data_IF_198061791656
#
_entry.id   IF_198061791656
#
_cell.length_a   1.000
_cell.length_b   1.000
_cell.length_c   1.000
_cell.angle_alpha   90.00
_cell.angle_beta   90.00
_cell.angle_gamma   90.00
#
_symmetry.space_group_name_H-M   'P 1'
#
loop_
_entity.id
_entity.type
_entity.pdbx_description
1 polymer ?
#
# COMPACT_ATOMS: atom_id res chain seq x y z
N UNK A 1 16.77 -12.75 1.93
CA UNK A 1 16.50 -12.93 0.26
C UNK A 1 17.60 -12.61 0.03
N UNK A 2 18.04 -12.41 -1.53
CA UNK A 2 19.02 -12.32 -2.10
C UNK A 2 18.57 -11.40 -3.43
N UNK A 3 19.05 -10.39 -3.87
CA UNK A 3 18.47 -9.26 -4.83
C UNK A 3 19.43 -8.85 -5.91
N UNK A 4 18.84 -8.76 -6.99
CA UNK A 4 19.39 -8.11 -8.35
C UNK A 4 19.91 -6.85 -8.16
N UNK A 5 21.16 -6.06 -7.50
CA UNK A 5 21.12 -4.92 -7.93
C UNK A 5 20.66 -4.48 -9.00
N UNK A 6 21.65 -4.95 -10.34
CA UNK A 6 21.16 -4.61 -12.03
C UNK A 6 19.92 -4.22 -12.23
N UNK A 7 18.81 -4.98 -11.64
CA UNK A 7 17.64 -5.24 -12.37
C UNK A 7 16.43 -5.33 -11.32
N UNK A 8 16.49 -5.29 -9.98
CA UNK A 8 15.37 -5.27 -8.72
C UNK A 8 16.17 -3.95 -7.74
N UNK A 9 16.86 -2.90 -7.78
CA UNK A 9 16.91 -2.23 -6.72
C UNK A 9 17.05 -0.89 -7.40
N UNK A 10 16.34 0.26 -7.22
CA UNK A 10 16.55 2.00 -7.74
C UNK A 10 17.27 2.62 -6.58
N UNK A 11 18.01 2.99 -6.71
CA UNK A 11 18.23 4.01 -6.03
C UNK A 11 17.21 5.64 -5.76
N UNK A 12 16.65 6.42 -5.11
CA UNK A 12 15.58 7.37 -5.04
C UNK A 12 16.18 8.47 -3.98
N UNK A 13 15.80 9.59 -4.28
CA UNK A 13 15.74 11.07 -3.00
C UNK A 13 15.20 10.95 -2.13
N UNK A 14 15.21 9.90 -1.23
CA UNK A 14 14.40 9.02 -0.23
C UNK A 14 12.70 8.51 -0.69
N UNK A 15 12.90 7.34 0.77
CA UNK A 15 11.67 6.90 0.37
C UNK A 15 10.36 7.54 -0.29
N UNK A 16 9.77 8.82 0.31
CA UNK A 16 8.61 9.61 0.03
C UNK A 16 8.31 9.44 -1.73
N UNK A 17 9.98 9.99 -2.07
CA UNK A 17 9.90 10.38 -3.89
C UNK A 17 10.08 8.67 -4.75
N UNK A 18 10.48 7.83 -4.06
CA UNK A 18 10.72 6.80 -4.60
C UNK A 18 9.24 5.93 -4.44
N UNK A 19 8.51 5.93 -3.25
CA UNK A 19 7.45 5.40 -3.30
C UNK A 19 5.99 6.74 -4.41
N UNK A 20 6.08 7.67 -4.33
CA UNK A 20 4.86 9.01 -5.45
C UNK A 20 6.00 7.80 -6.79
N UNK A 21 7.19 7.82 -7.31
CA UNK A 21 7.08 7.33 -8.46
C UNK A 21 6.83 6.04 -8.77
N UNK A 22 7.72 4.72 -7.82
CA UNK A 22 6.13 4.17 -7.72
C UNK A 22 4.95 3.80 -7.92
N UNK A 23 4.53 4.56 -7.49
CA UNK A 23 2.82 4.47 -7.35
C UNK A 23 2.29 5.32 -8.69
N UNK A 24 3.62 6.20 -9.43
CA UNK A 24 2.79 6.79 -10.70
C UNK A 24 3.39 5.43 -11.79
N UNK A 25 3.96 4.84 -11.77
CA UNK A 25 4.68 3.71 -12.67
C UNK A 25 3.85 2.63 -12.69
N UNK A 26 2.74 1.91 -11.66
CA UNK A 26 2.04 0.77 -11.76
C UNK A 26 0.72 1.56 -12.04
N UNK A 27 0.31 2.89 -11.69
CA UNK A 27 -0.99 3.06 -11.44
C UNK A 27 -1.29 3.87 -13.14
N UNK A 28 -2.89 3.46 -13.07
CA UNK A 28 -3.88 3.68 -14.21
C UNK A 28 -4.82 4.79 -14.07
N UNK A 29 -5.21 5.49 -14.41
CA UNK A 29 -6.67 6.31 -14.34
C UNK A 29 -7.65 5.09 -14.05
N UNK A 30 -8.53 5.44 -12.51
CA UNK A 30 -9.13 4.35 -11.99
C UNK A 30 -9.09 2.86 -11.72
N UNK A 31 -7.47 3.00 -11.08
CA UNK A 31 -7.45 1.85 -10.45
C UNK A 31 -7.62 1.71 -9.10
N UNK A 32 -7.49 0.90 -8.67
CA UNK A 32 -8.50 0.62 -7.26
C UNK A 32 -7.12 0.81 -6.28
N UNK A 33 -7.11 1.28 -4.93
CA UNK A 33 -5.77 1.00 -3.99
C UNK A 33 -5.96 1.08 -2.31
N UNK A 34 -5.99 -0.26 -1.97
CA UNK A 34 -6.22 -1.00 -0.70
C UNK A 34 -4.86 -0.09 0.36
N UNK A 35 -5.88 0.83 0.82
CA UNK A 35 -4.94 2.02 1.86
C UNK A 35 -5.19 1.89 2.88
N UNK A 36 -4.43 1.58 3.90
CA UNK A 36 -4.69 1.47 5.46
C UNK A 36 -5.69 3.40 5.93
N UNK A 37 -6.30 3.35 6.53
CA UNK A 37 -6.82 4.58 7.64
C UNK A 37 -6.41 4.66 8.92
N UNK A 38 -6.20 4.89 9.95
CA UNK A 38 -5.12 6.15 9.75
C UNK A 38 -3.88 5.47 8.95
N UNK A 39 -3.06 6.19 7.78
CA UNK A 39 -1.76 6.02 7.88
C UNK A 39 -1.22 6.95 7.24
N UNK A 40 0.29 7.16 6.70
CA UNK A 40 1.05 8.18 6.04
C UNK A 40 0.57 8.74 4.82
N UNK A 41 0.53 10.02 4.79
CA UNK A 41 -0.59 10.40 4.15
C UNK A 41 -0.17 10.34 2.72
N UNK A 42 1.52 10.08 2.10
CA UNK A 42 1.82 9.63 0.53
C UNK A 42 1.49 8.23 0.32
N UNK A 43 1.00 7.77 1.31
CA UNK A 43 0.67 6.38 1.00
C UNK A 43 -0.75 6.53 0.22
N UNK A 44 -1.95 7.85 0.52
CA UNK A 44 -2.68 7.77 -0.06
C UNK A 44 -2.60 8.50 -1.54
N UNK A 45 -1.99 9.84 -1.72
CA UNK A 45 -1.55 11.24 -2.37
C UNK A 45 -0.62 10.47 -3.42
N UNK A 46 0.26 9.38 -3.39
CA UNK A 46 1.16 9.06 -4.41
C UNK A 46 0.30 8.50 -5.32
N UNK A 47 -0.69 7.85 -5.20
CA UNK A 47 -1.67 7.28 -6.22
C UNK A 47 -3.08 7.97 -6.56
N UNK A 48 -3.58 8.96 -6.09
CA UNK A 48 -4.33 9.74 -6.60
C UNK A 48 -3.66 11.04 -7.53
N UNK A 49 -2.31 11.16 -6.73
CA UNK A 49 -1.43 11.97 -8.00
C UNK A 49 -1.53 11.14 -9.24
N UNK A 50 -1.53 10.01 -9.27
CA UNK A 50 -1.50 8.85 -10.75
C UNK A 50 -2.65 8.68 -11.06
N UNK A 51 -4.14 9.01 -10.75
CA UNK A 51 -5.22 8.83 -10.84
C UNK A 51 -5.85 7.80 -10.60
N UNK A 52 -5.35 6.75 -9.41
CA UNK A 52 -5.75 6.10 -8.54
C UNK A 52 -7.25 6.57 -6.98
N UNK A 53 -7.58 5.29 -7.60
CA UNK A 53 -8.87 5.75 -5.75
C UNK A 53 -8.43 4.74 -5.12
N UNK A 54 -8.74 5.47 -3.78
CA UNK A 54 -8.29 4.97 -2.49
C UNK A 54 -9.71 4.51 -1.98
N UNK A 55 -9.19 3.21 -1.90
CA UNK A 55 -10.31 2.27 -0.95
C UNK A 55 -9.50 2.17 0.39
N UNK A 56 -9.96 2.74 1.60
CA UNK A 56 -9.78 2.46 2.88
C UNK A 56 -9.95 1.41 3.62
N UNK A 57 -9.16 0.58 4.27
CA UNK A 57 -9.12 -0.72 5.39
C UNK A 57 -9.03 0.02 6.39
N UNK A 58 -9.29 -0.07 7.86
CA UNK A 58 -9.41 -0.46 9.16
C UNK A 58 -8.02 -1.49 9.20
N UNK A 59 -6.69 -0.89 9.48
CA UNK A 59 -6.03 -2.01 9.53
C UNK A 59 -4.96 -2.16 10.54
N UNK A 60 -5.33 -3.21 11.50
CA UNK A 60 -5.02 -3.56 12.88
C UNK A 60 -4.12 -4.78 12.65
N UNK A 61 -3.15 -4.91 13.05
CA UNK A 61 -2.25 -6.38 13.14
C UNK A 61 -3.13 -7.83 13.72
N UNK A 62 -4.23 -7.88 13.39
CA UNK A 62 -5.06 -8.90 13.84
C UNK A 62 -5.85 -9.97 13.31
N UNK A 63 -6.61 -10.65 13.83
CA UNK A 63 -7.40 -10.99 13.33
C UNK A 63 -8.39 -10.93 12.21
N UNK A 64 -9.09 -9.87 12.06
CA UNK A 64 -9.48 -8.70 11.85
C UNK A 64 -9.40 -8.35 10.25
N UNK A 65 -7.77 -8.51 10.14
CA UNK A 65 -7.34 -7.47 9.33
C UNK A 65 -7.57 -8.42 7.83
N UNK A 66 -7.39 -9.74 7.75
CA UNK A 66 -7.16 -10.80 6.42
C UNK A 66 -9.23 -10.79 6.12
N UNK A 67 -10.15 -11.24 7.30
CA UNK A 67 -11.24 -10.69 6.58
C UNK A 67 -11.91 -9.44 5.86
N UNK A 68 -11.22 -8.48 6.33
CA UNK A 68 -11.48 -7.15 5.94
C UNK A 68 -11.03 -7.31 4.96
N UNK A 69 -9.85 -7.38 4.23
CA UNK A 69 -8.73 -7.37 3.42
C UNK A 69 -9.72 -8.42 2.23
N UNK A 70 -10.76 -9.45 2.39
CA UNK A 70 -10.96 -9.90 1.35
C UNK A 70 -12.22 -9.39 0.91
N UNK A 71 -12.88 -9.25 1.69
CA UNK A 71 -13.97 -7.89 1.86
C UNK A 71 -13.76 -6.98 0.77
N UNK A 72 -12.87 -6.55 1.10
CA UNK A 72 -12.20 -5.21 0.34
C UNK A 72 -12.14 -6.00 -1.07
N UNK A 73 -11.35 -6.87 -1.40
CA UNK A 73 -10.94 -7.31 -2.90
C UNK A 73 -12.48 -7.64 -3.44
N UNK A 74 -13.26 -8.55 -2.76
CA UNK A 74 -14.36 -9.30 -2.67
C UNK A 74 -15.07 -8.17 -3.71
N UNK A 75 -15.34 -6.76 -3.05
CA UNK A 75 -16.27 -6.45 -3.07
C UNK A 75 -15.97 -4.94 -3.74
N UNK A 76 -14.54 -4.90 -4.64
CA UNK A 76 -14.13 -3.73 -5.44
C UNK A 76 -14.11 -3.98 -6.75
N UNK A 77 -14.58 -2.99 -7.65
CA UNK A 77 -14.78 -3.14 -9.40
C UNK A 77 -14.06 -1.81 -9.19
N UNK A 78 -12.80 -1.92 -9.99
CA UNK A 78 -12.12 -2.57 -10.72
C UNK A 78 -11.41 -3.69 -9.40
N UNK A 79 -10.81 -4.48 -9.78
CA UNK A 79 -10.23 -5.42 -8.95
C UNK A 79 -8.87 -4.72 -7.93
N UNK A 80 -8.83 -4.54 -7.16
CA UNK A 80 -7.80 -3.46 -6.42
C UNK A 80 -6.30 -3.83 -7.23
N UNK A 81 -5.04 -2.65 -7.23
CA UNK A 81 -4.15 -3.45 -8.21
C UNK A 81 -3.36 -3.71 -6.98
N UNK A 82 -3.04 -2.68 -5.78
CA UNK A 82 -2.13 -2.57 -4.46
C UNK A 82 -2.96 -2.85 -3.27
N UNK A 83 -1.98 -3.44 -2.43
CA UNK A 83 -2.64 -3.29 -0.79
C UNK A 83 -1.27 -2.56 -0.32
N UNK A 84 -1.44 -1.38 0.41
CA UNK A 84 -0.49 -0.80 0.95
C UNK A 84 -0.69 -1.27 2.49
N UNK A 85 0.72 -1.91 2.67
CA UNK A 85 1.19 -2.28 4.28
C UNK A 85 2.29 -1.48 5.23
N UNK A 86 2.48 -0.84 5.81
CA UNK A 86 3.10 -0.46 6.84
C UNK A 86 3.59 -0.76 8.42
N UNK A 87 4.94 -1.04 8.40
CA UNK A 87 4.95 -1.49 9.90
C UNK A 87 5.99 -1.33 10.15
N UNK A 88 6.90 -0.54 11.10
CA UNK A 88 6.19 -0.20 12.01
C UNK A 88 5.22 1.09 11.46
N UNK A 89 3.78 0.81 11.88
CA UNK A 89 3.05 1.92 11.18
C UNK A 89 3.05 3.54 11.41
N UNK A 90 3.01 4.31 10.38
CA UNK A 90 2.92 5.72 10.70
C UNK A 90 1.74 5.69 10.49
N UNK A 91 0.67 6.08 11.04
CA UNK A 91 0.98 7.39 12.28
C UNK A 91 0.91 6.32 13.18
N UNK A 92 0.43 5.01 13.92
CA UNK A 92 -0.08 4.23 14.83
C UNK A 92 0.92 3.98 15.78
N UNK A 93 2.38 3.50 15.26
CA UNK A 93 3.39 2.87 16.05
C UNK A 93 3.20 1.26 15.95
N UNK A 94 1.87 0.85 15.32
CA UNK A 94 1.47 -0.51 15.77
C UNK A 94 2.60 -1.32 14.69
N UNK A 95 2.90 -2.60 15.30
CA UNK A 95 4.16 -3.46 14.78
C UNK A 95 3.27 -4.82 14.43
N UNK A 96 3.30 -5.45 12.98
CA UNK A 96 3.15 -6.58 12.79
C UNK A 96 4.12 -7.69 13.13
N UNK A 97 4.12 -9.02 13.68
CA UNK A 97 4.56 -10.14 13.49
C UNK A 97 4.98 -10.52 12.10
N UNK A 98 5.33 -11.99 12.23
CA UNK A 98 5.95 -12.27 11.02
C UNK A 98 4.97 -13.88 10.67
N UNK A 99 3.45 -13.70 11.64
CA UNK A 99 2.85 -14.86 11.59
C UNK A 99 0.99 -14.14 11.01
N UNK A 100 1.73 -12.57 11.05
CA UNK A 100 0.59 -12.28 10.24
C UNK A 100 0.49 -11.83 8.47
N UNK A 101 1.75 -12.27 8.45
CA UNK A 101 1.60 -11.97 6.71
C UNK A 101 1.11 -13.62 5.94
#
# INVERSE_FOLDING_TARGET
VKLNPDTQVVATLGSKEGFANMAQAITAPGDVILCPNPTYPIHAFGFIMSGGVIRSLQVEPDDGFIPALERGVRHSIPKPLALILNYPSNPTALVASLDFY
#
